data_IF_091380678253
#
_entry.id   IF_091380678253
#
_cell.length_a   1.000
_cell.length_b   1.000
_cell.length_c   1.000
_cell.angle_alpha   90.00
_cell.angle_beta   90.00
_cell.angle_gamma   90.00
#
_symmetry.space_group_name_H-M   'P 1'
#
loop_
_entity.id
_entity.type
_entity.pdbx_description
1 polymer ?
#
# COMPACT_ATOMS: atom_id res chain seq x y z
N UNK A 1 -0.53 9.20 -8.43
CA UNK A 1 0.60 9.39 -7.39
C UNK A 1 0.74 8.29 -7.27
N UNK A 2 2.10 7.79 -6.96
CA UNK A 2 2.85 6.53 -6.49
C UNK A 2 2.77 6.40 -4.67
N UNK A 3 2.25 5.38 -3.97
CA UNK A 3 2.29 5.16 -2.63
C UNK A 3 2.57 4.17 -2.32
N UNK A 4 2.92 3.54 -1.31
CA UNK A 4 3.72 2.34 -0.47
C UNK A 4 2.49 2.03 0.31
N UNK A 5 2.55 0.76 0.12
CA UNK A 5 1.61 0.14 1.41
C UNK A 5 2.27 -0.70 2.05
N UNK A 6 2.12 -0.93 3.65
CA UNK A 6 2.74 -1.82 4.53
C UNK A 6 1.49 -2.96 4.81
N UNK A 7 1.53 -4.01 4.68
CA UNK A 7 0.52 -4.95 5.10
C UNK A 7 1.14 -5.80 5.52
N UNK A 8 0.21 -6.98 6.59
CA UNK A 8 0.77 -8.26 6.64
C UNK A 8 1.30 -9.28 5.82
N UNK A 9 2.32 -10.03 6.26
CA UNK A 9 2.47 -11.11 5.43
C UNK A 9 1.10 -12.38 5.54
N UNK A 10 0.58 -12.78 4.31
CA UNK A 10 -0.44 -13.20 4.09
C UNK A 10 -1.76 -12.69 4.17
N UNK A 11 -1.75 -11.62 3.69
CA UNK A 11 -2.70 -10.43 3.29
C UNK A 11 -2.93 -11.24 1.61
N UNK A 12 -4.62 -11.21 1.40
CA UNK A 12 -4.90 -11.31 0.13
C UNK A 12 -4.79 -10.27 -0.78
N UNK A 13 -3.56 -10.25 -1.64
CA UNK A 13 -3.51 -9.39 -2.56
C UNK A 13 -4.59 -8.63 -4.14
N UNK A 14 -5.35 -9.73 -3.95
CA UNK A 14 -6.67 -9.64 -4.92
C UNK A 14 -8.01 -9.20 -4.16
N UNK A 15 -7.92 -9.20 -3.02
CA UNK A 15 -8.75 -8.45 -2.17
C UNK A 15 -8.54 -7.04 -1.61
N UNK A 16 -7.04 -6.55 -1.06
CA UNK A 16 -6.41 -5.84 -0.87
C UNK A 16 -6.56 -4.69 -2.64
N UNK A 17 -6.48 -5.47 -3.61
CA UNK A 17 -6.53 -4.53 -4.57
C UNK A 17 -8.23 -3.72 -5.06
N UNK A 18 -9.18 -5.14 -5.00
CA UNK A 18 -10.28 -4.84 -4.91
C UNK A 18 -10.92 -3.98 -4.03
N UNK A 19 -9.98 -3.42 -2.54
CA UNK A 19 -10.76 -2.54 -1.73
C UNK A 19 -9.89 -1.17 -2.15
N UNK A 20 -8.83 -0.90 -2.59
CA UNK A 20 -8.15 -0.23 -3.03
C UNK A 20 -8.83 0.62 -4.25
N UNK A 21 -9.61 -0.08 -5.16
CA UNK A 21 -10.64 -0.06 -6.54
C UNK A 21 -11.27 0.89 -5.67
N UNK A 22 -11.95 0.44 -4.63
CA UNK A 22 -13.19 1.03 -4.19
C UNK A 22 -13.21 2.80 -3.59
N UNK A 23 -11.90 3.37 -3.33
CA UNK A 23 -11.33 4.33 -2.88
C UNK A 23 -10.41 5.01 -4.02
N UNK A 24 -10.60 4.41 -5.20
CA UNK A 24 -9.99 5.33 -6.22
C UNK A 24 -7.93 4.90 -6.46
N UNK A 25 -7.97 3.88 -5.55
CA UNK A 25 -6.16 3.67 -5.43
C UNK A 25 -6.26 2.44 -6.55
N UNK A 26 -5.27 1.63 -6.76
CA UNK A 26 -4.88 0.58 -8.05
C UNK A 26 -3.72 0.00 -7.81
N UNK A 27 -3.25 -1.58 -6.80
CA UNK A 27 -2.15 -1.83 -6.76
C UNK A 27 -1.53 -2.09 -7.89
N UNK A 28 -0.29 -1.42 -7.37
CA UNK A 28 0.76 -2.08 -8.68
C UNK A 28 1.18 -3.75 -9.22
N UNK A 29 1.19 -3.79 -9.84
CA UNK A 29 1.82 -5.18 -10.22
C UNK A 29 3.40 -5.32 -10.13
N UNK A 30 3.54 -5.13 -9.22
CA UNK A 30 5.12 -5.46 -8.62
C UNK A 30 5.41 -6.53 -7.36
N UNK A 31 6.35 -6.73 -7.20
CA UNK A 31 7.13 -8.07 -6.14
C UNK A 31 6.87 -6.84 -4.98
N UNK A 32 6.00 -7.96 -4.06
CA UNK A 32 6.12 -7.45 -2.64
C UNK A 32 7.55 -7.39 -1.87
N UNK A 33 7.94 -6.44 -1.70
CA UNK A 33 9.09 -5.86 -0.67
C UNK A 33 8.77 -6.49 0.50
N UNK A 34 9.63 -7.38 1.30
CA UNK A 34 9.54 -7.76 2.98
C UNK A 34 10.04 -6.30 3.83
N UNK A 35 9.62 -5.93 4.87
CA UNK A 35 9.83 -5.30 5.91
C UNK A 35 10.30 -5.86 6.91
N UNK A 36 10.23 -7.00 7.62
CA UNK A 36 9.94 -7.73 8.47
C UNK A 36 9.89 -9.04 8.32
N UNK A 37 9.40 -9.99 9.35
CA UNK A 37 9.23 -10.96 9.44
C UNK A 37 8.32 -11.45 8.72
N UNK A 38 6.93 -10.61 9.68
CA UNK A 38 5.60 -10.38 9.47
C UNK A 38 4.95 -9.29 8.90
N UNK A 39 5.78 -8.52 7.86
CA UNK A 39 5.13 -7.40 7.03
C UNK A 39 5.64 -7.32 5.45
N UNK A 40 4.96 -6.98 4.63
CA UNK A 40 5.21 -6.64 2.90
C UNK A 40 4.86 -5.22 2.77
N UNK A 41 5.65 -4.66 1.90
CA UNK A 41 5.32 -3.46 1.35
C UNK A 41 4.84 -3.93 -0.40
N UNK A 42 3.90 -3.00 -0.58
CA UNK A 42 3.44 -3.17 -2.10
C UNK A 42 3.31 -1.83 -2.86
N UNK A 43 3.51 -1.68 -3.65
CA UNK A 43 3.53 -0.22 -4.36
C UNK A 43 1.17 -0.11 -4.60
N UNK A 44 0.83 1.19 -4.72
CA UNK A 44 -0.09 1.45 -5.40
C UNK A 44 0.22 2.89 -5.83
N UNK A 45 -1.00 3.09 -6.85
CA UNK A 45 -1.22 4.32 -7.44
C UNK A 45 -2.58 5.01 -7.16
N UNK A 46 -2.78 5.96 -6.46
CA UNK A 46 -3.98 6.64 -6.33
C UNK A 46 -3.69 8.04 -6.00
N UNK A 47 -4.60 8.85 -5.54
CA UNK A 47 -4.78 10.18 -5.05
C UNK A 47 -4.03 10.10 -4.37
N UNK A 48 -3.87 11.99 -3.96
CA UNK A 48 -2.85 12.13 -2.46
C UNK A 48 -3.53 12.27 -1.40
N UNK A 49 -4.83 12.20 -1.32
CA UNK A 49 -5.70 11.51 0.03
C UNK A 49 -5.68 10.43 0.45
N UNK A 50 -5.13 8.97 -0.58
CA UNK A 50 -5.07 8.01 -0.66
C UNK A 50 -4.83 7.72 1.09
N UNK A 51 -3.74 7.89 1.50
CA UNK A 51 -3.59 7.23 2.95
C UNK A 51 -4.50 7.63 3.88
N UNK A 52 -5.30 8.58 3.66
CA UNK A 52 -6.59 9.07 4.83
C UNK A 52 -8.29 7.99 4.52
N UNK A 53 -7.49 7.41 3.27
CA UNK A 53 -8.78 6.57 2.74
C UNK A 53 -8.81 5.39 3.15
N UNK A 54 -7.23 4.73 3.20
CA UNK A 54 -6.36 3.26 3.69
C UNK A 54 -6.98 3.44 4.90
N UNK A 55 -6.70 4.55 5.73
CA UNK A 55 -6.90 4.48 7.40
C UNK A 55 -8.61 4.02 7.48
N UNK A 56 -9.07 4.53 6.65
CA UNK A 56 -10.62 4.34 7.00
C UNK A 56 -11.14 3.39 6.63
N UNK A 57 -10.60 2.43 6.07
CA UNK A 57 -10.83 1.24 5.72
C UNK A 57 -10.68 0.04 6.69
N UNK A 58 -10.10 0.86 8.06
CA UNK A 58 -9.81 0.07 9.47
C UNK A 58 -8.75 -1.37 9.24
N UNK A 59 -7.90 -1.22 8.26
CA UNK A 59 -7.09 -2.64 7.89
C UNK A 59 -6.08 -2.06 8.46
N UNK A 60 -5.20 -2.93 9.11
CA UNK A 60 -3.67 -3.07 9.85
C UNK A 60 -2.85 -2.48 8.29
N UNK A 61 -3.13 -1.68 7.51
CA UNK A 61 -2.46 -1.26 6.68
C UNK A 61 -1.89 0.08 6.87
N UNK A 62 -0.79 0.53 6.15
CA UNK A 62 -0.08 1.68 6.70
C UNK A 62 0.21 2.10 4.91
N UNK A 63 -0.06 3.68 4.93
CA UNK A 63 0.13 4.37 3.47
C UNK A 63 0.87 5.35 3.25
N UNK A 64 2.32 5.57 3.24
CA UNK A 64 2.96 6.41 2.50
C UNK A 64 3.17 6.64 1.25
N UNK A 65 3.43 8.22 0.97
CA UNK A 65 3.96 8.74 -0.17
C UNK A 65 5.01 8.15 -1.07
N UNK A 66 5.31 7.70 -1.96
CA UNK A 66 6.44 6.78 -2.98
C UNK A 66 7.68 8.44 -3.26
N UNK A 67 7.11 9.37 -2.72
CA UNK A 67 8.29 10.64 -2.54
C UNK A 67 9.52 10.40 -1.50
N UNK A 68 8.39 9.96 -0.06
CA UNK A 68 9.08 9.83 0.61
C UNK A 68 10.21 8.78 1.39
N UNK A 69 10.25 8.25 0.33
CA UNK A 69 10.93 6.65 0.39
C UNK A 69 12.71 6.82 -0.54
N UNK A 70 13.13 8.05 -0.61
CA UNK A 70 14.53 8.01 -0.94
C UNK A 70 15.14 7.37 0.12
N UNK A 71 15.44 5.99 -0.09
CA UNK A 71 16.77 4.75 0.48
C UNK A 71 17.59 5.54 0.29
N UNK A 72 18.22 6.19 0.89
CA UNK A 72 19.34 6.89 1.29
C UNK A 72 20.95 6.45 0.33
N UNK A 73 21.61 6.57 -0.41
CA UNK A 73 22.52 5.93 -1.05
C UNK A 73 24.03 5.72 0.20
#
# INVERSE_FOLDING_TARGET
>A
MKWLLTVPVGTDLGDLAARLSTIGGTLLDVDPVPLGDDELVVQAEGPHDLGTRVAGLGLPIEAYPSSEFELGG
#
